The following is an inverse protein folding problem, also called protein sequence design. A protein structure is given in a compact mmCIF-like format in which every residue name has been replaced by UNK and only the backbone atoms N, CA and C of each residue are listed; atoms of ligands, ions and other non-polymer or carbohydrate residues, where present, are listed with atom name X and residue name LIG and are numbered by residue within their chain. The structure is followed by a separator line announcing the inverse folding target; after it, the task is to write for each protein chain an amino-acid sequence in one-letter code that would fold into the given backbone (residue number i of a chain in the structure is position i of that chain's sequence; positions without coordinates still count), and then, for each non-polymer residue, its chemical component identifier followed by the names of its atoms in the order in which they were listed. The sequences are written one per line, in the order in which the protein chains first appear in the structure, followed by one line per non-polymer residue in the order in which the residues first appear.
data_IF_786773378806
#
_entry.id   IF_786773378806
#
_cell.length_a   1.000
_cell.length_b   1.000
_cell.length_c   1.000
_cell.angle_alpha   90.00
_cell.angle_beta   90.00
_cell.angle_gamma   90.00
#
_symmetry.space_group_name_H-M   'P 1'
#
loop_
_entity.id
_entity.type
_entity.pdbx_description
1 polymer ?
#
# COMPACT_ATOMS: atom_id res chain seq x y z
N UNK A 1 -2.47 -20.83 -26.02
CA UNK A 1 -1.93 -21.93 -25.19
C UNK A 1 -2.85 -22.69 -24.61
N UNK A 2 -2.04 -23.62 -23.99
CA UNK A 2 -2.74 -24.18 -23.11
C UNK A 2 -3.23 -23.58 -21.49
N UNK A 3 -2.58 -22.47 -21.45
CA UNK A 3 -2.44 -22.01 -20.15
C UNK A 3 -3.24 -20.59 -20.69
N UNK A 4 -3.85 -20.00 -21.34
CA UNK A 4 -4.88 -19.78 -22.05
C UNK A 4 -6.23 -19.91 -21.05
N UNK A 5 -6.79 -20.95 -20.84
CA UNK A 5 -8.03 -21.51 -20.58
C UNK A 5 -8.53 -20.29 -19.67
N UNK A 6 -7.90 -19.44 -18.64
CA UNK A 6 -8.49 -18.66 -17.85
C UNK A 6 -8.13 -17.23 -18.64
N UNK A 7 -8.34 -17.25 -19.70
CA UNK A 7 -8.40 -15.99 -20.21
C UNK A 7 -7.15 -15.50 -20.51
N UNK A 8 -6.76 -14.21 -21.95
CA UNK A 8 -5.34 -13.44 -21.47
C UNK A 8 -5.46 -11.92 -21.84
N UNK A 9 -4.70 -11.67 -21.28
CA UNK A 9 -4.21 -9.98 -21.28
C UNK A 9 -3.12 -9.66 -22.43
N UNK A 10 -3.35 -9.52 -23.38
CA UNK A 10 -2.13 -8.40 -24.01
C UNK A 10 -2.02 -7.44 -24.09
N UNK A 11 -0.64 -7.48 -23.35
CA UNK A 11 -0.25 -5.66 -22.85
C UNK A 11 0.87 -5.71 -24.00
N UNK A 12 1.01 -4.34 -24.83
CA UNK A 12 1.77 -3.75 -25.59
C UNK A 12 2.13 -2.35 -24.84
N UNK A 13 3.65 -2.57 -24.57
CA UNK A 13 4.45 -1.30 -24.99
C UNK A 13 4.48 -0.35 -25.91
N UNK A 14 4.74 0.90 -25.52
CA UNK A 14 4.93 2.00 -26.76
C UNK A 14 6.28 1.43 -27.14
N UNK A 15 6.40 1.93 -28.08
CA UNK A 15 7.28 2.45 -29.40
C UNK A 15 8.09 3.49 -30.00
N UNK A 16 9.05 4.16 -30.33
CA UNK A 16 9.54 4.88 -30.17
C UNK A 16 8.39 5.82 -31.48
N UNK A 17 7.36 5.34 -32.08
CA UNK A 17 7.29 6.00 -33.20
C UNK A 17 6.47 7.02 -33.04
N UNK A 18 6.19 8.02 -31.60
CA UNK A 18 5.88 9.06 -31.60
C UNK A 18 6.38 10.70 -31.66
N UNK A 19 7.63 10.45 -32.05
CA UNK A 19 8.46 11.43 -32.69
C UNK A 19 8.45 11.53 -33.89
N UNK A 20 8.54 12.77 -34.33
CA UNK A 20 8.68 13.08 -35.82
C UNK A 20 10.55 13.02 -36.08
N UNK A 21 10.69 12.64 -37.09
CA UNK A 21 11.88 11.72 -37.44
C UNK A 21 13.31 12.88 -36.99
N UNK A 22 14.59 12.16 -36.23
CA UNK A 22 15.01 13.25 -35.81
C UNK A 22 15.23 14.11 -34.51
N UNK A 23 13.82 14.06 -33.87
CA UNK A 23 13.43 14.69 -32.33
C UNK A 23 13.50 13.68 -31.46
N UNK A 24 13.89 13.95 -30.46
CA UNK A 24 13.43 13.54 -29.30
C UNK A 24 12.37 13.97 -28.21
N UNK A 25 11.09 13.68 -28.13
CA UNK A 25 10.23 13.74 -27.32
C UNK A 25 10.59 13.48 -25.80
N UNK A 26 10.25 14.10 -24.64
CA UNK A 26 10.64 13.75 -23.63
C UNK A 26 9.62 14.30 -22.85
N UNK A 27 8.72 13.56 -22.03
CA UNK A 27 8.07 14.02 -21.35
C UNK A 27 8.08 13.81 -19.71
N UNK A 28 7.36 15.37 -18.77
CA UNK A 28 7.95 14.58 -17.29
C UNK A 28 6.52 14.13 -16.71
N UNK A 29 6.23 13.67 -15.91
CA UNK A 29 4.65 13.66 -15.11
C UNK A 29 5.09 13.54 -13.59
N UNK A 30 4.56 14.32 -12.90
CA UNK A 30 4.28 14.18 -11.29
C UNK A 30 3.38 14.18 -10.79
N UNK A 31 2.57 13.08 -10.10
CA UNK A 31 1.65 13.15 -9.51
C UNK A 31 1.64 12.96 -8.05
N UNK A 32 0.70 13.61 -7.09
CA UNK A 32 0.68 13.97 -5.67
C UNK A 32 -0.51 13.68 -5.60
N UNK A 33 -1.03 12.85 -4.14
CA UNK A 33 -2.51 12.49 -3.97
C UNK A 33 -2.82 12.52 -2.67
N UNK A 34 -3.73 12.59 -1.99
CA UNK A 34 -3.78 11.97 -0.66
C UNK A 34 -5.14 11.31 -0.44
N UNK A 35 -4.70 9.79 0.26
CA UNK A 35 -5.46 8.42 0.44
C UNK A 35 -6.35 8.82 2.33
N UNK A 36 -7.53 8.17 2.07
CA UNK A 36 -8.50 8.30 3.54
C UNK A 36 -8.77 7.22 3.36
N UNK A 37 -9.15 6.61 4.31
CA UNK A 37 -10.14 5.88 4.98
C UNK A 37 -11.37 6.46 3.77
N UNK A 38 -12.04 5.30 3.37
CA UNK A 38 -14.07 5.57 3.21
C UNK A 38 -14.88 5.24 3.93
N UNK A 39 -14.61 4.35 4.72
CA UNK A 39 -15.53 4.30 6.06
C UNK A 39 -14.67 4.09 7.05
N UNK A 40 -14.72 4.22 7.99
CA UNK A 40 -14.61 4.18 10.05
C UNK A 40 -15.60 3.94 10.61
N UNK A 41 -15.96 3.03 11.33
CA UNK A 41 -17.36 2.86 12.28
C UNK A 41 -16.61 3.96 13.05
N UNK A 42 -17.82 4.86 13.49
CA UNK A 42 -17.84 5.37 14.93
C UNK A 42 -17.69 4.51 16.26
N UNK A 43 -16.75 5.01 17.07
CA UNK A 43 -16.79 4.06 18.16
C UNK A 43 -17.13 5.02 19.36
N UNK A 44 -18.04 4.17 20.24
CA UNK A 44 -18.68 4.95 21.40
C UNK A 44 -17.34 6.03 22.07
N UNK A 45 -17.55 7.05 22.67
CA UNK A 45 -16.64 7.72 23.85
C UNK A 45 -16.57 6.58 24.50
N UNK A 46 -15.89 7.86 25.90
CA UNK A 46 -15.99 6.90 27.46
C UNK A 46 -16.42 6.89 27.99
N UNK A 47 -17.28 8.04 28.20
CA UNK A 47 -18.66 8.01 28.96
C UNK A 47 -19.54 7.44 28.41
N UNK A 48 -20.02 7.27 27.34
CA UNK A 48 -21.36 6.46 26.17
C UNK A 48 -21.19 5.00 26.52
N UNK A 49 -19.43 4.20 26.57
CA UNK A 49 -18.70 3.14 26.96
C UNK A 49 -19.17 2.85 28.71
N UNK A 50 -19.03 3.43 29.52
CA UNK A 50 -19.01 3.82 30.41
C UNK A 50 -20.66 3.13 30.84
N UNK A 51 -21.40 3.84 30.34
CA UNK A 51 -22.98 3.81 30.08
C UNK A 51 -23.84 2.91 29.73
N UNK A 52 -23.22 2.38 28.64
CA UNK A 52 -23.49 0.89 28.09
C UNK A 52 -23.15 -0.58 28.95
N UNK A 53 -21.92 -0.38 29.27
CA UNK A 53 -21.58 -1.35 30.28
C UNK A 53 -22.41 -1.42 31.59
N UNK A 54 -22.85 -0.24 32.47
CA UNK A 54 -23.73 -0.15 33.59
C UNK A 54 -25.15 -0.65 32.77
N UNK A 55 -25.71 -0.25 32.00
CA UNK A 55 -26.58 -0.97 31.08
C UNK A 55 -26.41 -2.84 30.71
N UNK A 56 -25.59 -2.52 30.60
CA UNK A 56 -25.56 -4.64 30.26
C UNK A 56 -24.80 -5.10 31.35
N UNK A 57 -24.83 -4.66 32.76
CA UNK A 57 -24.67 -5.05 33.85
C UNK A 57 -26.08 -4.79 34.88
N UNK A 58 -26.85 -4.23 34.60
CA UNK A 58 -28.49 -3.64 35.03
C UNK A 58 -29.10 -4.84 34.30
N UNK A 59 -29.05 -4.99 32.64
CA UNK A 59 -29.44 -6.35 32.38
C UNK A 59 -29.35 -7.29 32.20
N UNK A 60 -28.21 -7.81 32.96
CA UNK A 60 -27.53 -8.87 33.04
C UNK A 60 -28.90 -10.42 33.51
N UNK A 61 -28.75 -11.73 33.05
CA UNK A 61 -29.55 -12.92 33.52
C UNK A 61 -28.61 -13.67 34.00
N UNK A 62 -28.87 -14.46 35.16
CA UNK A 62 -28.12 -15.87 35.74
C UNK A 62 -29.55 -16.30 35.64
N UNK A 63 -29.61 -17.77 34.66
CA UNK A 63 -30.40 -18.76 34.54
C UNK A 63 -31.54 -18.37 34.54
N UNK A 64 -31.92 -17.73 33.36
CA UNK A 64 -33.19 -16.60 32.92
C UNK A 64 -33.83 -15.95 34.17
N UNK A 65 -32.98 -15.64 35.00
CA UNK A 65 -33.22 -14.37 36.26
C UNK A 65 -32.58 -13.38 36.20
N UNK A 66 -33.34 -12.04 36.59
CA UNK A 66 -32.18 -10.81 36.61
C UNK A 66 -31.51 -10.49 37.63
N UNK A 67 -30.24 -10.49 37.47
CA UNK A 67 -29.14 -10.04 38.13
C UNK A 67 -29.16 -8.38 38.74
N UNK A 68 -29.64 -8.47 39.83
CA UNK A 68 -29.62 -6.82 40.47
C UNK A 68 -27.55 -6.44 40.76
N UNK A 69 -27.15 -5.95 39.72
CA UNK A 69 -25.70 -6.26 39.87
C UNK A 69 -25.46 -4.85 40.51
N UNK A 70 -24.59 -4.27 41.22
CA UNK A 70 -24.25 -2.97 41.19
C UNK A 70 -23.08 -2.72 40.27
N UNK A 71 -23.25 -1.07 39.54
CA UNK A 71 -22.79 -0.79 38.29
C UNK A 71 -21.41 -0.68 38.78
N UNK A 72 -20.92 -0.85 37.40
CA UNK A 72 -18.70 -1.23 37.76
C UNK A 72 -18.57 0.28 37.07
N UNK A 73 -19.22 1.50 37.04
CA UNK A 73 -18.44 2.57 36.92
C UNK A 73 -19.63 3.56 37.85
N UNK A 74 -19.32 4.47 38.26
CA UNK A 74 -19.79 5.42 39.15
C UNK A 74 -19.92 6.89 38.41
N UNK A 75 -21.23 7.55 38.78
CA UNK A 75 -21.70 8.87 38.05
C UNK A 75 -20.40 9.69 38.30
N UNK A 76 -19.48 9.81 39.08
CA UNK A 76 -18.52 10.96 39.44
C UNK A 76 -17.52 10.33 38.03
N UNK A 77 -17.00 8.86 38.10
CA UNK A 77 -16.57 8.24 37.18
C UNK A 77 -16.69 8.54 35.63
N UNK A 78 -18.02 8.22 35.74
CA UNK A 78 -18.84 9.02 34.15
C UNK A 78 -18.76 10.21 33.98
N UNK A 79 -19.13 11.08 34.80
CA UNK A 79 -19.34 12.62 35.10
C UNK A 79 -17.53 12.98 34.56
N UNK A 80 -16.65 12.80 35.12
CA UNK A 80 -15.38 13.14 34.71
C UNK A 80 -14.27 12.91 33.17
N UNK A 81 -15.01 12.01 32.42
CA UNK A 81 -14.97 11.81 31.06
C UNK A 81 -16.23 12.58 29.96
N UNK A 82 -17.21 12.72 30.69
CA UNK A 82 -18.52 13.76 29.67
C UNK A 82 -17.59 15.15 30.06
N UNK A 83 -17.43 15.60 31.22
CA UNK A 83 -17.04 17.19 31.26
C UNK A 83 -16.17 17.27 31.05
N UNK A 84 -14.69 16.15 30.14
CA UNK A 84 -13.30 16.93 29.82
C UNK A 84 -12.47 16.60 31.27
N UNK A 85 -12.58 16.29 32.01
CA UNK A 85 -11.86 16.27 33.06
C UNK A 85 -10.86 15.16 32.57
N UNK A 86 -11.27 14.29 32.59
CA UNK A 86 -10.61 12.87 31.62
C UNK A 86 -10.78 12.98 30.44
N UNK A 87 -10.06 12.73 29.55
CA UNK A 87 -10.07 12.40 27.90
C UNK A 87 -10.22 10.80 27.59
N UNK A 88 -10.91 10.59 27.37
CA UNK A 88 -11.30 9.18 26.63
C UNK A 88 -10.16 9.04 25.02
N UNK A 89 -9.51 8.15 24.70
CA UNK A 89 -9.02 7.09 23.54
C UNK A 89 -9.67 7.44 22.74
N UNK A 90 -9.57 7.95 21.69
CA UNK A 90 -10.30 7.72 20.15
C UNK A 90 -9.21 6.71 19.31
N UNK A 91 -9.38 5.36 19.29
CA UNK A 91 -8.11 4.62 19.17
C UNK A 91 -8.24 4.79 17.69
N UNK A 92 -9.05 4.98 16.44
CA UNK A 92 -9.10 5.06 15.21
C UNK A 92 -8.36 6.27 14.79
N UNK A 93 -7.87 7.22 15.68
CA UNK A 93 -7.55 8.49 15.33
C UNK A 93 -6.00 8.37 15.80
N UNK A 94 -5.60 7.64 17.28
CA UNK A 94 -4.79 7.45 17.61
C UNK A 94 -3.50 6.30 16.87
N UNK A 95 -4.29 5.07 16.14
CA UNK A 95 -3.50 4.43 15.18
C UNK A 95 -3.53 4.77 13.48
N UNK A 96 -4.32 5.56 13.42
CA UNK A 96 -4.50 5.79 11.62
C UNK A 96 -4.31 7.62 11.47
N UNK A 97 -3.70 7.78 10.32
CA UNK A 97 -3.97 9.30 9.71
C UNK A 97 -4.99 9.62 9.17
N UNK A 98 -5.65 10.91 8.99
CA UNK A 98 -7.07 11.46 8.33
C UNK A 98 -6.30 11.10 7.24
N UNK A 99 -5.47 11.00 6.74
CA UNK A 99 -4.73 11.42 4.98
C UNK A 99 -3.29 10.79 4.95
N UNK A 100 -3.18 9.84 4.07
CA UNK A 100 -1.63 9.58 3.57
C UNK A 100 -1.33 10.06 2.45
N UNK A 101 -0.19 10.98 2.21
CA UNK A 101 0.29 10.74 1.24
C UNK A 101 1.00 10.20 -0.22
N UNK A 102 0.61 9.82 -1.19
CA UNK A 102 1.25 9.12 -2.20
C UNK A 102 1.60 10.04 -3.43
N UNK A 103 2.82 9.87 -3.90
CA UNK A 103 3.35 10.61 -4.55
C UNK A 103 4.19 9.81 -6.22
N UNK A 104 4.18 9.76 -7.09
CA UNK A 104 4.54 9.10 -8.41
C UNK A 104 5.18 10.30 -9.81
N UNK A 105 6.16 9.59 -9.75
CA UNK A 105 7.31 10.59 -11.10
C UNK A 105 7.34 10.12 -12.29
N UNK A 106 7.43 10.40 -13.20
CA UNK A 106 7.44 9.06 -14.41
C UNK A 106 8.18 10.35 -15.52
N UNK A 107 9.54 10.15 -15.81
CA UNK A 107 10.04 9.96 -16.61
C UNK A 107 9.98 9.35 -18.30
N UNK A 108 9.79 9.49 -18.91
CA UNK A 108 9.76 9.36 -20.29
C UNK A 108 10.59 9.98 -21.48
N UNK A 109 11.69 9.13 -22.29
CA UNK A 109 12.53 9.87 -23.60
C UNK A 109 11.65 8.98 -24.61
N UNK A 110 11.29 8.96 -25.60
CA UNK A 110 10.97 8.55 -27.10
C UNK A 110 11.81 9.15 -28.10
N UNK A 111 12.44 8.56 -29.02
CA UNK A 111 12.47 8.72 -30.20
C UNK A 111 12.44 7.87 -31.99
N UNK A 112 12.84 8.74 -32.95
CA UNK A 112 12.53 7.83 -34.11
C UNK A 112 13.63 8.82 -34.93
N UNK A 113 14.42 7.30 -35.74
CA UNK A 113 15.61 7.96 -36.68
C UNK A 113 15.23 6.66 -38.04
N UNK A 114 15.95 6.85 -38.76
CA UNK A 114 15.81 5.85 -40.11
C UNK A 114 15.89 4.62 -40.03
N UNK A 115 16.65 4.13 -38.83
CA UNK A 115 17.44 3.01 -38.22
C UNK A 115 17.35 2.33 -37.06
N UNK A 116 16.19 3.17 -36.08
CA UNK A 116 16.41 3.02 -34.76
C UNK A 116 15.41 3.93 -34.68
N UNK A 117 13.74 3.48 -33.63
CA UNK A 117 13.21 3.89 -32.94
C UNK A 117 13.70 3.29 -31.53
N UNK A 118 13.42 4.07 -30.33
CA UNK A 118 13.75 3.95 -29.29
C UNK A 118 12.66 4.69 -28.29
N UNK A 119 12.42 3.83 -26.71
CA UNK A 119 11.64 4.35 -25.91
C UNK A 119 12.51 4.12 -24.87
N UNK A 120 12.58 5.07 -23.91
CA UNK A 120 13.17 4.75 -22.33
C UNK A 120 12.21 5.56 -21.42
N UNK A 121 11.90 4.59 -20.03
CA UNK A 121 11.04 5.08 -19.30
C UNK A 121 12.10 4.40 -17.75
N UNK A 122 11.72 5.82 -16.68
CA UNK A 122 12.33 5.85 -15.47
C UNK A 122 11.04 6.39 -14.70
N UNK A 123 10.35 5.31 -13.61
CA UNK A 123 9.20 5.60 -12.93
C UNK A 123 9.80 5.67 -10.96
N UNK A 124 9.93 6.62 -10.55
CA UNK A 124 9.48 6.57 -8.64
C UNK A 124 8.04 6.57 -8.06
N UNK A 125 7.37 5.86 -6.96
CA UNK A 125 6.23 5.90 -6.64
C UNK A 125 7.10 5.50 -5.04
N UNK A 126 6.22 6.88 -4.31
CA UNK A 126 6.47 6.68 -2.82
C UNK A 126 4.69 6.63 -2.19
N UNK A 127 4.39 5.46 -1.60
CA UNK A 127 3.43 5.72 -0.95
C UNK A 127 3.59 5.68 1.05
N UNK A 128 3.01 6.42 1.81
CA UNK A 128 2.54 6.08 3.19
C UNK A 128 1.25 5.16 2.87
N UNK A 129 1.64 4.69 3.89
CA UNK A 129 0.45 3.67 4.67
C UNK A 129 -0.10 4.67 5.88
N UNK A 130 -1.51 3.88 5.96
CA UNK A 130 -2.38 4.41 6.99
C UNK A 130 -1.93 4.66 8.35
N UNK A 131 -1.13 4.25 8.65
CA UNK A 131 -0.71 4.37 10.38
C UNK A 131 0.08 5.47 10.55
N UNK A 132 -0.13 6.17 11.90
CA UNK A 132 0.06 7.30 12.21
C UNK A 132 1.35 7.36 12.84
N UNK A 133 2.23 6.18 13.02
CA UNK A 133 3.22 5.87 13.32
C UNK A 133 4.54 6.36 11.81
N UNK A 134 3.74 6.63 10.68
CA UNK A 134 4.62 6.34 9.84
C UNK A 134 5.49 4.95 9.73
N UNK A 135 5.29 3.97 9.88
CA UNK A 135 5.81 2.84 10.27
C UNK A 135 5.26 1.53 8.98
N UNK A 136 4.46 2.28 8.43
CA UNK A 136 3.94 1.00 7.08
C UNK A 136 3.72 2.50 5.84
N UNK A 137 4.97 2.37 4.98
CA UNK A 137 5.47 2.85 3.35
C UNK A 137 5.95 1.99 2.34
N UNK A 138 5.94 2.32 1.17
CA UNK A 138 6.32 1.55 0.23
C UNK A 138 6.80 2.60 -0.75
N UNK A 139 7.70 2.02 -1.55
CA UNK A 139 8.28 2.62 -2.42
C UNK A 139 8.89 2.27 -3.35
N UNK A 140 9.02 2.39 -4.76
CA UNK A 140 9.00 1.72 -5.92
C UNK A 140 9.49 2.58 -6.94
N UNK A 141 10.70 2.10 -7.45
CA UNK A 141 11.88 2.36 -8.58
C UNK A 141 11.23 0.87 -9.78
N UNK A 142 11.08 2.07 -11.07
CA UNK A 142 10.89 0.85 -12.50
C UNK A 142 11.43 1.53 -13.57
N UNK A 143 12.12 0.93 -14.48
CA UNK A 143 12.11 1.26 -15.58
C UNK A 143 12.12 -0.14 -16.66
N UNK A 144 11.52 0.33 -17.87
CA UNK A 144 11.55 0.31 -18.86
C UNK A 144 12.52 0.82 -20.31
N UNK A 145 12.87 0.48 -21.17
CA UNK A 145 13.41 0.24 -22.09
C UNK A 145 13.15 -0.42 -23.50
N UNK A 146 12.39 0.29 -24.82
CA UNK A 146 12.31 -0.48 -26.52
C UNK A 146 13.19 -0.20 -27.29
N UNK A 147 13.90 -0.48 -27.65
CA UNK A 147 14.79 -0.40 -28.80
C UNK A 147 14.24 -1.55 -29.83
N UNK A 148 13.56 -1.08 -31.42
CA UNK A 148 13.49 -1.79 -32.44
C UNK A 148 14.43 -0.71 -33.57
N UNK A 149 15.46 -1.90 -34.06
CA UNK A 149 16.53 -1.70 -35.06
C UNK A 149 16.29 -2.38 -36.09
N UNK A 150 16.49 -1.40 -37.35
CA UNK A 150 16.42 -1.88 -38.95
C UNK A 150 17.87 -2.04 -39.02
N UNK A 151 18.13 -3.18 -38.98
CA UNK A 151 19.31 -3.74 -39.01
C UNK A 151 19.91 -3.85 -40.53
N UNK A 152 19.08 -4.38 -41.26
CA UNK A 152 19.17 -4.40 -43.27
C UNK A 152 17.60 -3.96 -43.46
N UNK A 153 17.19 -3.52 -44.81
CA UNK A 153 16.03 -3.68 -45.44
C UNK A 153 14.79 -4.71 -45.00
N UNK A 154 15.64 -6.12 -44.80
CA UNK A 154 14.77 -7.48 -44.54
C UNK A 154 15.27 -8.02 -42.62
N UNK A 155 15.70 -6.80 -42.21
CA UNK A 155 16.07 -7.87 -40.87
C UNK A 155 16.27 -6.81 -39.85
N UNK A 156 15.15 -6.71 -38.82
CA UNK A 156 14.57 -6.06 -37.85
C UNK A 156 14.55 -7.03 -36.30
N UNK A 157 15.69 -6.07 -35.00
CA UNK A 157 15.37 -6.48 -33.49
C UNK A 157 15.07 -5.26 -33.14
N UNK A 158 14.15 -6.19 -32.30
CA UNK A 158 13.30 -5.68 -31.06
C UNK A 158 13.77 -6.03 -29.56
N UNK A 159 14.59 -5.04 -29.10
CA UNK A 159 14.90 -5.55 -27.21
C UNK A 159 13.80 -4.92 -26.79
N UNK A 160 13.87 -5.46 -25.35
CA UNK A 160 12.65 -4.88 -24.24
C UNK A 160 13.10 -5.43 -23.19
N UNK A 161 14.04 -4.11 -22.52
CA UNK A 161 14.16 -4.18 -20.78
C UNK A 161 12.95 -4.12 -20.30
N UNK A 162 12.77 -4.53 -18.90
CA UNK A 162 11.91 -3.97 -17.70
C UNK A 162 12.44 -4.57 -16.73
N UNK A 163 12.67 -3.63 -15.39
CA UNK A 163 12.73 -4.00 -14.11
C UNK A 163 11.87 -3.15 -12.88
N UNK A 164 11.89 -3.49 -11.72
CA UNK A 164 11.01 -2.87 -10.54
C UNK A 164 12.27 -3.21 -9.61
N UNK A 165 12.73 -2.26 -9.04
CA UNK A 165 12.98 -2.79 -7.20
C UNK A 165 11.89 -1.70 -6.23
N UNK A 166 11.82 -2.84 -5.25
CA UNK A 166 10.39 -2.04 -4.51
C UNK A 166 10.90 -2.41 -3.23
N UNK A 167 10.69 -1.60 -2.10
CA UNK A 167 10.87 -2.09 -0.57
C UNK A 167 9.41 -1.42 -0.19
N UNK A 168 8.78 -2.32 0.73
CA UNK A 168 8.16 -1.92 2.03
C UNK A 168 8.38 -2.20 3.43
N UNK A 169 8.22 -1.23 3.98
CA UNK A 169 8.75 -1.00 4.95
C UNK A 169 6.63 -1.14 5.92
N UNK A 170 7.03 -2.37 7.04
CA UNK A 170 5.93 -2.77 8.04
C UNK A 170 6.05 -3.07 9.42
N UNK A 171 5.32 -2.48 10.41
CA UNK A 171 5.45 -3.08 11.82
C UNK A 171 5.23 -4.30 11.26
N UNK A 172 5.45 -5.40 12.71
CA UNK A 172 5.57 -7.10 12.83
C UNK A 172 3.83 -7.32 12.98
N UNK A 173 2.84 -6.51 12.21
CA UNK A 173 1.47 -6.43 12.45
C UNK A 173 0.66 -6.68 11.52
N UNK A 174 -0.57 -7.21 11.61
CA UNK A 174 -1.63 -7.17 10.20
C UNK A 174 -2.58 -6.06 10.31
N UNK A 175 -2.86 -5.52 8.89
CA UNK A 175 -4.00 -4.23 9.26
C UNK A 175 -5.20 -4.62 9.77
N UNK A 176 -5.21 -6.20 9.51
CA UNK A 176 -7.07 -6.82 10.00
C UNK A 176 -6.97 -6.65 11.46
N UNK A 177 -5.53 -7.19 12.19
CA UNK A 177 -5.37 -7.04 13.71
C UNK A 177 -5.66 -5.47 14.54
N UNK A 178 -5.06 -4.20 13.61
CA UNK A 178 -4.75 -3.22 14.26
C UNK A 178 -6.75 -2.76 13.58
N UNK A 179 -7.38 -2.43 13.13
CA UNK A 179 -8.46 -2.41 12.61
C UNK A 179 -9.48 -3.08 13.43
N UNK A 180 -9.18 -4.08 14.53
CA UNK A 180 -10.35 -4.43 14.95
C UNK A 180 -9.85 -4.15 16.61
N UNK A 181 -8.43 -3.97 16.33
CA UNK A 181 -7.87 -3.38 17.99
C UNK A 181 -9.00 -1.97 17.98
N UNK A 182 -8.62 -0.78 16.89
CA UNK A 182 -9.37 -0.04 17.26
C UNK A 182 -10.68 0.38 17.12
N UNK A 183 -11.39 -0.71 16.37
CA UNK A 183 -12.83 -0.42 17.00
C UNK A 183 -13.64 -1.57 18.70
N UNK A 184 -12.09 -2.15 19.07
CA UNK A 184 -12.90 -3.27 20.25
C UNK A 184 -12.38 -3.11 21.61
N UNK A 185 -11.55 -2.31 21.36
CA UNK A 185 -10.59 -1.59 22.69
C UNK A 185 -11.30 -0.28 23.41
N UNK A 186 -11.15 -0.78 24.51
CA UNK A 186 -12.01 0.03 25.49
C UNK A 186 -11.98 2.16 24.88
N UNK A 187 -12.75 2.85 25.13
CA UNK A 187 -11.82 4.34 25.08
C UNK A 187 -11.50 4.67 26.23
N UNK A 188 -11.76 4.20 27.38
CA UNK A 188 -11.38 4.67 28.97
C UNK A 188 -10.13 4.27 29.50
N UNK A 189 -9.43 3.31 28.11
CA UNK A 189 -7.53 3.05 28.34
C UNK A 189 -7.29 4.20 27.81
N UNK A 190 -5.51 4.43 27.92
CA UNK A 190 -5.15 5.70 27.86
C UNK A 190 -4.14 4.80 26.77
N UNK A 191 -3.73 5.87 25.24
CA UNK A 191 -2.88 5.08 24.28
C UNK A 191 -1.27 5.51 24.45
N UNK A 192 -1.19 6.50 25.63
CA UNK A 192 0.41 6.93 25.75
C UNK A 192 0.33 6.88 26.92
N UNK A 193 1.49 6.80 28.29
CA UNK A 193 1.74 7.36 29.52
C UNK A 193 2.03 8.81 29.24
N UNK A 194 1.32 9.48 30.19
CA UNK A 194 1.06 11.34 30.32
C UNK A 194 0.82 11.97 29.36
N UNK A 195 0.21 11.31 27.94
CA UNK A 195 0.46 11.91 26.71
C UNK A 195 1.01 12.22 25.62
N UNK A 196 2.71 12.33 26.17
CA UNK A 196 3.66 12.77 25.62
C UNK A 196 3.99 11.99 24.11
N UNK A 197 3.03 11.04 23.63
CA UNK A 197 3.56 10.10 22.69
C UNK A 197 4.95 9.38 22.87
N UNK A 198 5.47 9.34 24.25
CA UNK A 198 6.67 8.55 24.04
C UNK A 198 7.02 6.70 24.31
N UNK A 199 6.07 6.76 25.43
CA UNK A 199 6.00 5.63 25.39
C UNK A 199 4.29 4.93 25.70
N UNK A 200 3.89 3.79 25.27
CA UNK A 200 2.61 2.87 24.96
C UNK A 200 1.94 2.99 26.67
N UNK A 201 1.10 3.32 26.68
CA UNK A 201 0.76 3.06 28.05
C UNK A 201 0.11 1.63 28.23
N UNK A 202 0.28 0.70 28.99
CA UNK A 202 -0.09 -0.61 29.85
C UNK A 202 -1.78 -0.70 30.61
N UNK A 203 -2.95 -1.78 30.02
CA UNK A 203 -3.83 -1.83 30.96
C UNK A 203 -4.43 -3.40 30.73
N UNK A 204 -4.45 -3.69 31.75
CA UNK A 204 -4.59 -5.15 32.15
C UNK A 204 -5.80 -5.64 31.94
N UNK A 205 -6.45 -4.33 31.79
CA UNK A 205 -8.19 -5.04 31.70
C UNK A 205 -8.63 -4.77 30.33
N UNK A 206 -7.77 -4.89 29.39
CA UNK A 206 -8.10 -4.71 27.36
C UNK A 206 -8.18 -5.92 27.28
N UNK A 207 -8.75 -6.54 26.10
CA UNK A 207 -9.24 -7.57 25.66
C UNK A 207 -7.20 -8.29 24.75
N UNK A 208 -6.66 -7.57 24.64
CA UNK A 208 -5.08 -8.24 24.53
C UNK A 208 -4.12 -7.07 25.22
N UNK A 209 -3.42 -7.12 26.25
CA UNK A 209 -2.48 -6.89 26.56
C UNK A 209 -1.83 -5.78 25.88
N UNK A 210 -1.30 -6.32 24.59
CA UNK A 210 -0.53 -5.38 23.59
C UNK A 210 -1.39 -3.80 23.54
N UNK A 211 -0.84 -2.84 23.67
CA UNK A 211 -0.93 -1.59 23.60
C UNK A 211 -1.30 -1.62 21.83
N UNK A 212 -2.33 -0.92 21.46
CA UNK A 212 -2.47 -0.69 19.55
C UNK A 212 -1.85 0.27 19.37
N UNK A 213 -0.92 1.49 19.74
CA UNK A 213 -0.25 2.33 19.21
C UNK A 213 1.63 1.49 19.31
N UNK A 214 1.76 0.65 19.90
CA UNK A 214 2.81 -0.42 19.93
C UNK A 214 2.66 -1.16 18.83
N UNK A 215 1.93 -1.80 18.50
CA UNK A 215 2.01 -2.44 17.42
C UNK A 215 1.87 -2.39 16.07
N UNK A 216 1.81 -0.73 15.91
CA UNK A 216 1.22 0.34 14.90
C UNK A 216 2.94 0.55 14.68
N UNK A 217 3.98 0.51 15.49
CA UNK A 217 5.12 1.28 15.36
C UNK A 217 6.16 0.43 15.65
N UNK A 218 7.23 0.65 14.41
CA UNK A 218 8.08 -0.32 14.15
C UNK A 218 9.25 -0.17 15.36
N UNK A 219 9.53 0.94 16.10
CA UNK A 219 9.78 1.29 17.46
C UNK A 219 9.77 0.23 18.67
N UNK A 220 8.67 0.02 18.84
CA UNK A 220 7.85 -1.02 19.96
C UNK A 220 8.01 -2.48 19.39
N UNK A 221 7.22 -2.49 17.76
CA UNK A 221 7.05 -4.24 17.79
C UNK A 221 7.88 -4.78 16.52
N UNK A 222 8.95 -4.02 16.61
CA UNK A 222 9.70 -4.36 15.75
C UNK A 222 9.61 -4.07 14.35
N UNK A 223 10.32 -4.27 13.24
CA UNK A 223 9.80 -4.08 11.59
C UNK A 223 10.09 -5.35 10.91
N UNK A 224 9.42 -5.28 9.38
CA UNK A 224 9.22 -6.43 8.66
C UNK A 224 9.62 -5.54 7.20
N UNK A 225 10.72 -5.63 6.41
CA UNK A 225 10.95 -4.93 5.25
C UNK A 225 11.68 -6.30 4.41
N UNK A 226 10.61 -5.70 3.36
CA UNK A 226 10.75 -6.71 2.08
C UNK A 226 11.07 -6.26 0.93
N UNK A 227 11.84 -6.69 0.14
CA UNK A 227 12.73 -5.56 -0.77
C UNK A 227 12.31 -6.90 -2.41
N UNK A 228 11.85 -6.46 -3.02
CA UNK A 228 11.44 -6.95 -4.41
C UNK A 228 12.09 -6.53 -5.65
N UNK A 229 13.62 -7.66 -6.46
CA UNK A 229 13.82 -7.02 -7.25
C UNK A 229 13.54 -7.76 -8.45
N UNK A 230 12.96 -7.36 -9.89
CA UNK A 230 12.48 -8.02 -11.03
C UNK A 230 13.39 -7.23 -11.83
N UNK A 231 13.36 -8.39 -12.89
CA UNK A 231 13.73 -7.93 -14.23
C UNK A 231 13.54 -8.62 -15.47
N UNK A 232 12.90 -8.50 -16.67
CA UNK A 232 12.50 -9.31 -17.45
C UNK A 232 13.37 -8.20 -18.76
N UNK A 233 13.88 -9.31 -19.31
CA UNK A 233 14.44 -9.05 -20.80
C UNK A 233 13.99 -10.05 -22.04
N UNK A 234 13.52 -9.30 -23.11
CA UNK A 234 12.69 -9.92 -24.15
C UNK A 234 13.35 -9.44 -25.59
N UNK A 235 14.52 -10.34 -26.65
CA UNK A 235 14.51 -10.18 -27.56
C UNK A 235 14.26 -11.03 -28.83
N UNK A 236 14.22 -10.22 -29.70
CA UNK A 236 13.55 -10.43 -31.15
C UNK A 236 14.21 -10.60 -32.23
N UNK A 237 14.17 -10.99 -33.23
CA UNK A 237 14.83 -11.08 -34.51
C UNK A 237 13.92 -11.26 -35.56
N UNK A 238 13.50 -10.23 -36.40
CA UNK A 238 12.65 -10.77 -37.63
C UNK A 238 13.00 -10.36 -39.26
N UNK A 239 13.12 -11.73 -39.68
CA UNK A 239 13.80 -11.40 -40.88
C UNK A 239 12.43 -12.03 -42.12
N UNK A 240 12.47 -10.93 -42.92
CA UNK A 240 11.82 -10.66 -44.17
C UNK A 240 11.79 -11.36 -45.48
N UNK A 241 11.06 -12.87 -45.99
CA UNK A 241 12.01 -13.37 -46.52
C UNK A 241 12.23 -13.17 -48.27
N UNK A 242 12.95 -13.16 -49.29
CA UNK A 242 12.67 -12.52 -50.49
C UNK A 242 12.16 -13.37 -51.36
N UNK A 243 11.38 -13.29 -52.19
CA UNK A 243 10.77 -13.57 -53.13
C UNK A 243 9.33 -13.93 -52.81
N UNK A 244 8.85 -13.51 -52.07
CA UNK A 244 7.34 -14.10 -50.85
C UNK A 244 7.10 -12.89 -50.38
N UNK A 245 6.32 -11.68 -50.70
CA UNK A 245 5.70 -10.89 -50.09
C UNK A 245 4.86 -10.70 -49.00
N UNK A 246 5.40 -10.84 -47.93
CA UNK A 246 4.53 -10.76 -46.73
C UNK A 246 5.25 -11.92 -45.76
N UNK A 247 5.74 -12.71 -46.21
CA UNK A 247 6.30 -13.52 -45.53
C UNK A 247 7.54 -13.48 -44.76
N UNK A 248 7.30 -13.92 -43.75
CA UNK A 248 8.51 -13.59 -42.75
C UNK A 248 8.98 -14.62 -41.53
N UNK A 249 9.90 -14.85 -41.02
CA UNK A 249 10.09 -15.75 -40.06
C UNK A 249 10.86 -14.67 -38.93
N UNK A 250 10.43 -15.05 -37.82
CA UNK A 250 10.20 -14.67 -36.62
C UNK A 250 11.46 -15.39 -35.13
N UNK A 251 12.58 -15.01 -35.27
CA UNK A 251 12.90 -15.30 -34.05
C UNK A 251 12.53 -14.83 -32.61
N UNK A 252 12.17 -15.62 -30.96
CA UNK A 252 12.40 -15.13 -30.13
C UNK A 252 13.05 -15.37 -28.96
N UNK A 253 13.68 -14.84 -28.01
CA UNK A 253 14.23 -15.25 -26.72
C UNK A 253 13.71 -14.32 -25.85
N UNK A 254 13.40 -15.07 -24.27
CA UNK A 254 12.79 -14.18 -23.37
C UNK A 254 13.41 -14.70 -22.11
N UNK A 255 14.06 -13.61 -20.68
CA UNK A 255 14.39 -14.09 -19.77
C UNK A 255 13.79 -13.12 -18.72
N UNK A 256 13.95 -13.92 -17.45
CA UNK A 256 13.18 -13.28 -16.56
C UNK A 256 13.62 -13.76 -15.15
N UNK A 257 14.38 -12.81 -14.05
CA UNK A 257 14.99 -12.86 -13.05
C UNK A 257 13.79 -11.91 -12.07
N UNK A 258 13.68 -12.74 -10.68
CA UNK A 258 13.12 -12.80 -10.05
C UNK A 258 13.33 -12.94 -8.49
N UNK A 259 13.71 -12.19 -7.57
CA UNK A 259 13.84 -12.11 -5.90
C UNK A 259 13.39 -11.27 -5.22
N UNK A 260 13.45 -12.11 -3.98
CA UNK A 260 12.87 -10.78 -2.73
C UNK A 260 13.90 -11.27 -1.49
#
# INVERSE_FOLDING_TARGET
GVRAANGVILVTTKHGSSATEGKFDITFSGNYGWQRFLYLPSTADAATHMLIINEKQANGFNSNYPIRATPKYTWDEILAYSSGEKQGTNWTAELFDDVSPQSQYNMSVNGTSDKIDYFFNVGYMEQMGSYKSHSLNYNRWNFRSTVDARITKRLRSTIQLSGYADEKNQPNTTIWSVYKKAWTYRPTSQAWINGDHELPAYDSEMLESENPVAATDSRFAGYRKEKRYNFNGNMSLTYDIPGVDGLNAKAFYSYDYYTT
#
